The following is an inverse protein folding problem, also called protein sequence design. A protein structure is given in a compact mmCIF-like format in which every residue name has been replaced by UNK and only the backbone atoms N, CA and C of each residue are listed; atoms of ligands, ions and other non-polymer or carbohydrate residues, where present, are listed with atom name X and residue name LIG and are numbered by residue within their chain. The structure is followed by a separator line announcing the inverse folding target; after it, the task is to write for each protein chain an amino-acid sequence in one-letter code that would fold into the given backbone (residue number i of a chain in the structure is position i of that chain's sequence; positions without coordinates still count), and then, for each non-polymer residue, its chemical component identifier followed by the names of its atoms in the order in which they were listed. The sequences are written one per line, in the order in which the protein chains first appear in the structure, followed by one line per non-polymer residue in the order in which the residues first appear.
data_IF_134426978566
#
_entry.id   IF_134426978566
#
_cell.length_a   1.000
_cell.length_b   1.000
_cell.length_c   1.000
_cell.angle_alpha   90.00
_cell.angle_beta   90.00
_cell.angle_gamma   90.00
#
_symmetry.space_group_name_H-M   'P 1'
#
loop_
_entity.id
_entity.type
_entity.pdbx_description
1 polymer ?
#
# COMPACT_ATOMS: atom_id res chain seq x y z
N UNK A 1 -8.93 -14.91 -6.36
CA UNK A 1 -8.83 -13.59 -6.42
C UNK A 1 -8.08 -13.07 -6.90
N UNK A 2 -6.68 -12.95 -6.81
CA UNK A 2 -5.62 -12.65 -7.79
C UNK A 2 -5.86 -12.90 -9.21
N UNK A 3 -5.95 -14.04 -9.42
CA UNK A 3 -6.82 -14.52 -10.86
C UNK A 3 -7.38 -13.79 -11.73
N UNK A 4 -8.78 -13.19 -11.09
CA UNK A 4 -9.75 -12.82 -11.77
C UNK A 4 -9.01 -11.06 -12.23
N UNK A 5 -8.06 -11.16 -11.36
CA UNK A 5 -7.54 -9.50 -11.45
C UNK A 5 -6.83 -9.44 -12.87
N UNK A 6 -5.50 -10.03 -12.63
CA UNK A 6 -4.79 -10.62 -13.87
C UNK A 6 -5.55 -11.03 -15.13
N UNK A 7 -6.29 -12.23 -15.22
CA UNK A 7 -6.35 -12.64 -16.81
C UNK A 7 -8.16 -11.76 -17.28
N UNK A 8 -8.55 -10.75 -15.96
CA UNK A 8 -9.15 -10.14 -16.93
C UNK A 8 -9.41 -8.64 -16.63
N UNK A 9 -9.30 -7.66 -15.58
CA UNK A 9 -9.09 -6.49 -14.91
C UNK A 9 -7.35 -5.51 -15.39
N UNK A 10 -6.55 -6.84 -15.41
CA UNK A 10 -5.50 -5.83 -15.94
C UNK A 10 -5.35 -6.39 -17.56
N UNK A 11 -5.99 -6.51 -18.15
CA UNK A 11 -6.23 -6.80 -19.64
C UNK A 11 -6.09 -5.45 -20.33
N UNK A 12 -7.17 -4.27 -19.83
CA UNK A 12 -7.70 -3.25 -20.42
C UNK A 12 -6.65 -2.49 -20.15
N UNK A 13 -5.78 -2.34 -18.82
CA UNK A 13 -4.96 -1.46 -18.26
C UNK A 13 -3.89 -1.58 -18.99
N UNK A 14 -3.09 -3.19 -19.41
CA UNK A 14 -1.76 -3.47 -20.36
C UNK A 14 -2.67 -2.22 -21.71
N UNK A 15 -3.35 -2.96 -22.26
CA UNK A 15 -3.78 -1.90 -23.40
C UNK A 15 -3.53 -1.06 -23.50
N UNK A 16 -4.01 -0.35 -22.41
CA UNK A 16 -4.20 1.42 -22.08
C UNK A 16 -2.77 2.02 -22.33
N UNK A 17 -2.13 1.19 -21.41
CA UNK A 17 -0.71 1.90 -20.95
C UNK A 17 -0.23 1.64 -22.40
N UNK A 18 0.30 0.12 -23.10
CA UNK A 18 0.54 -0.09 -24.27
C UNK A 18 0.42 1.59 -25.16
N UNK A 19 -0.84 1.54 -25.88
CA UNK A 19 -1.01 2.17 -26.71
C UNK A 19 -0.96 3.46 -26.10
N UNK A 20 -1.01 4.20 -25.34
CA UNK A 20 -0.64 5.37 -24.87
C UNK A 20 0.49 5.81 -25.01
N UNK A 21 1.37 4.94 -24.56
CA UNK A 21 3.00 4.88 -24.72
C UNK A 21 3.82 4.41 -25.89
N UNK A 22 2.47 4.41 -26.92
CA UNK A 22 3.32 4.18 -28.78
C UNK A 22 3.90 2.61 -28.79
N UNK A 23 3.62 1.52 -27.69
CA UNK A 23 4.25 0.65 -27.76
C UNK A 23 3.85 -0.70 -28.65
N UNK A 24 2.06 -0.11 -28.67
CA UNK A 24 1.17 -0.81 -29.76
C UNK A 24 0.64 -0.07 -30.71
N UNK A 25 -0.09 -0.14 -31.59
CA UNK A 25 -0.84 0.98 -32.77
C UNK A 25 -1.88 -0.34 -32.97
N UNK A 26 -1.68 -1.65 -32.49
CA UNK A 26 -2.77 -2.63 -32.99
C UNK A 26 -3.99 -2.95 -32.24
N UNK A 27 -4.91 -3.61 -32.48
CA UNK A 27 -6.54 -3.84 -31.49
C UNK A 27 -6.21 -4.09 -30.30
N UNK A 28 -7.39 -4.43 -29.40
CA UNK A 28 -7.28 -4.28 -27.98
C UNK A 28 -7.24 -6.36 -28.45
N UNK A 29 -7.29 -7.16 -28.99
CA UNK A 29 -7.56 -8.39 -29.18
C UNK A 29 -5.91 -8.98 -29.77
N UNK A 30 -5.53 -7.97 -30.98
CA UNK A 30 -4.19 -8.31 -31.04
C UNK A 30 -3.36 -7.98 -30.22
N UNK A 31 -3.52 -7.09 -28.76
CA UNK A 31 -2.39 -7.26 -27.54
C UNK A 31 -2.58 -7.76 -26.73
N UNK A 32 -3.47 -9.52 -26.74
CA UNK A 32 -3.86 -9.96 -26.07
C UNK A 32 -2.46 -11.17 -26.29
N UNK A 33 -2.08 -11.82 -27.42
CA UNK A 33 -1.01 -12.43 -27.47
C UNK A 33 0.48 -12.21 -26.69
N UNK A 34 0.43 -10.55 -26.85
CA UNK A 34 1.71 -9.55 -26.23
C UNK A 34 1.49 -9.68 -24.75
N UNK A 35 0.13 -9.67 -24.16
CA UNK A 35 0.41 -9.78 -23.14
C UNK A 35 0.94 -10.81 -22.50
N UNK A 36 0.11 -12.52 -23.04
CA UNK A 36 0.91 -13.18 -22.05
C UNK A 36 2.15 -13.88 -22.64
N UNK A 37 2.30 -13.61 -23.65
CA UNK A 37 3.98 -13.77 -23.83
C UNK A 37 4.85 -12.85 -23.13
N UNK A 38 4.73 -12.25 -21.99
CA UNK A 38 5.46 -11.75 -21.37
C UNK A 38 5.33 -12.38 -19.64
N UNK A 39 4.40 -13.59 -19.79
CA UNK A 39 5.06 -14.57 -18.84
C UNK A 39 6.33 -14.77 -18.28
N UNK A 40 7.11 -13.92 -17.73
CA UNK A 40 8.52 -14.39 -17.57
C UNK A 40 9.45 -14.68 -16.48
N UNK A 41 9.33 -15.93 -15.81
CA UNK A 41 10.27 -15.67 -14.80
C UNK A 41 11.55 -15.11 -14.40
N UNK A 42 11.22 -14.07 -13.48
CA UNK A 42 12.90 -13.69 -13.11
C UNK A 42 13.29 -14.02 -11.40
N UNK A 43 14.34 -14.36 -11.24
CA UNK A 43 14.75 -15.12 -9.90
C UNK A 43 15.57 -13.78 -9.01
N UNK A 44 15.58 -12.46 -10.02
CA UNK A 44 16.75 -11.57 -9.35
C UNK A 44 15.45 -10.77 -8.30
N UNK A 45 14.38 -11.43 -8.17
CA UNK A 45 13.41 -10.27 -7.20
C UNK A 45 12.13 -11.61 -6.90
N UNK A 46 11.60 -11.05 -5.76
CA UNK A 46 10.71 -12.14 -5.16
C UNK A 46 8.99 -12.01 -6.46
N UNK A 47 8.98 -10.96 -6.66
CA UNK A 47 7.54 -10.37 -7.83
C UNK A 47 8.00 -11.37 -9.07
N UNK A 48 9.01 -11.28 -9.70
CA UNK A 48 9.45 -12.83 -10.61
C UNK A 48 9.68 -13.97 -10.42
N UNK A 49 9.23 -14.51 -8.96
CA UNK A 49 9.00 -15.96 -8.72
C UNK A 49 7.47 -16.50 -8.64
N UNK A 50 6.18 -15.10 -8.57
CA UNK A 50 5.12 -15.41 -9.56
C UNK A 50 4.86 -14.75 -10.44
N UNK A 51 5.20 -14.75 -12.05
CA UNK A 51 5.58 -14.39 -13.44
C UNK A 51 3.95 -13.63 -13.20
N UNK A 52 4.20 -12.65 -13.99
CA UNK A 52 2.66 -11.29 -14.02
C UNK A 52 3.43 -10.49 -15.36
N UNK A 53 2.36 -10.85 -16.24
CA UNK A 53 2.85 -10.06 -17.44
C UNK A 53 2.92 -8.59 -17.49
N UNK A 54 1.91 -8.07 -16.63
CA UNK A 54 1.41 -6.95 -16.22
C UNK A 54 1.43 -6.68 -14.84
N UNK A 55 2.01 -5.96 -14.07
CA UNK A 55 2.27 -5.49 -12.19
C UNK A 55 0.86 -4.71 -12.04
N UNK A 56 0.24 -3.72 -12.61
CA UNK A 56 -0.79 -3.38 -12.89
C UNK A 56 -0.87 -2.63 -11.49
N UNK A 57 -2.02 -2.44 -10.18
CA UNK A 57 -2.11 -2.40 -9.34
C UNK A 57 -2.10 -3.65 -8.51
N UNK A 58 -1.79 -4.96 -8.79
CA UNK A 58 -1.93 -6.00 -8.16
C UNK A 58 -0.99 -6.55 -7.73
N UNK A 59 0.31 -6.13 -7.78
CA UNK A 59 1.76 -5.85 -7.45
C UNK A 59 1.64 -6.09 -5.87
N UNK A 60 0.62 -5.20 -5.58
CA UNK A 60 0.39 -4.96 -3.87
C UNK A 60 -0.16 -6.10 -2.95
N UNK A 61 -0.99 -6.85 -3.62
CA UNK A 61 -1.86 -7.78 -3.36
C UNK A 61 -0.91 -9.37 -3.29
N UNK A 62 0.08 -9.55 -4.51
CA UNK A 62 0.87 -10.41 -5.10
C UNK A 62 1.96 -10.43 -3.67
N UNK A 63 2.49 -9.28 -3.11
CA UNK A 63 3.35 -9.33 -2.59
C UNK A 63 3.04 -9.20 -1.01
N UNK A 64 1.77 -8.47 -0.27
CA UNK A 64 1.27 -9.36 0.69
C UNK A 64 1.04 -10.56 0.62
N UNK A 65 0.44 -11.12 -0.52
CA UNK A 65 0.56 -12.74 -0.20
C UNK A 65 1.83 -13.48 -0.26
N UNK A 66 2.88 -13.08 -0.73
CA UNK A 66 4.31 -13.46 -0.77
C UNK A 66 5.21 -13.51 0.93
N UNK A 67 4.68 -11.68 1.22
CA UNK A 67 5.00 -11.39 2.16
C UNK A 67 4.58 -12.23 3.45
N UNK A 68 2.82 -12.64 3.42
CA UNK A 68 2.46 -13.24 4.30
C UNK A 68 2.93 -15.04 4.67
N UNK A 69 3.05 -15.72 3.81
CA UNK A 69 3.68 -16.84 3.05
C UNK A 69 5.09 -16.95 3.89
N UNK A 70 6.08 -16.01 3.56
CA UNK A 70 7.37 -16.14 4.07
C UNK A 70 7.33 -15.95 5.46
N UNK A 71 6.67 -14.79 5.80
CA UNK A 71 6.89 -14.57 7.76
C UNK A 71 5.57 -15.85 8.49
N UNK A 72 5.12 -16.80 7.89
CA UNK A 72 4.12 -16.93 8.23
C UNK A 72 4.47 -18.08 9.73
N UNK A 73 5.62 -19.05 9.28
CA UNK A 73 6.81 -19.61 10.83
C UNK A 73 6.73 -18.67 11.69
N UNK A 74 7.64 -17.35 11.41
CA UNK A 74 7.45 -16.06 12.23
C UNK A 74 6.55 -16.00 13.03
N UNK A 75 4.98 -15.55 12.36
CA UNK A 75 4.33 -15.29 12.57
C UNK A 75 3.36 -16.76 13.81
N UNK A 76 3.75 -17.75 13.77
CA UNK A 76 3.18 -18.85 14.39
C UNK A 76 4.24 -18.52 15.73
N UNK A 77 5.65 -18.68 15.72
CA UNK A 77 6.45 -18.43 16.57
C UNK A 77 6.13 -17.18 17.14
N UNK A 78 5.66 -16.14 17.19
CA UNK A 78 4.94 -14.93 17.92
C UNK A 78 3.51 -15.49 18.39
N UNK A 79 3.20 -16.44 17.80
CA UNK A 79 1.78 -16.63 18.67
C UNK A 79 2.11 -17.66 19.60
N UNK A 80 3.19 -18.22 19.64
CA UNK A 80 3.63 -19.38 21.21
C UNK A 80 3.72 -18.57 22.02
N UNK A 81 3.44 -19.30 23.12
CA UNK A 81 3.73 -18.62 24.65
C UNK A 81 5.22 -18.40 24.58
N UNK A 82 6.65 -18.88 24.06
CA UNK A 82 7.42 -17.28 24.58
C UNK A 82 7.29 -15.90 23.26
N UNK A 83 6.57 -16.43 22.30
CA UNK A 83 6.12 -15.06 21.37
C UNK A 83 5.24 -14.32 22.17
N UNK A 84 4.28 -14.63 22.85
CA UNK A 84 3.43 -13.86 23.33
C UNK A 84 3.84 -13.06 24.41
N UNK A 85 5.34 -13.24 25.32
CA UNK A 85 5.97 -13.08 26.36
C UNK A 85 6.91 -11.69 25.66
N UNK A 86 7.66 -12.16 24.75
CA UNK A 86 8.16 -10.84 23.99
C UNK A 86 7.44 -9.86 23.44
N UNK A 87 5.98 -10.00 23.06
CA UNK A 87 4.95 -8.89 22.81
C UNK A 87 4.70 -8.32 24.04
N UNK A 88 4.45 -9.04 24.64
CA UNK A 88 3.92 -8.15 26.30
C UNK A 88 5.17 -7.50 26.96
N UNK A 89 6.68 -7.84 26.47
CA UNK A 89 7.88 -7.13 26.95
C UNK A 89 8.02 -5.86 26.04
N UNK A 90 7.86 -5.78 24.95
CA UNK A 90 7.62 -5.09 23.79
C UNK A 90 6.78 -3.87 24.25
N UNK A 91 5.57 -4.41 24.77
CA UNK A 91 4.29 -3.17 25.07
C UNK A 91 4.33 -3.02 26.35
N UNK A 92 5.28 -2.96 27.15
CA UNK A 92 5.67 -2.49 28.45
C UNK A 92 6.58 -0.93 27.95
N UNK A 93 7.00 -0.91 26.55
CA UNK A 93 7.81 0.34 26.33
C UNK A 93 6.92 1.26 26.01
N UNK A 94 5.97 1.14 25.21
CA UNK A 94 5.13 2.48 24.78
C UNK A 94 4.37 3.06 26.02
N UNK A 95 4.14 2.13 26.91
CA UNK A 95 3.80 2.71 28.47
C UNK A 95 4.63 4.19 29.02
N UNK A 96 5.85 3.70 29.04
CA UNK A 96 6.67 4.94 29.46
C UNK A 96 6.92 6.04 28.66
N UNK A 97 7.14 7.20 29.21
CA UNK A 97 6.59 8.51 28.05
C UNK A 97 7.99 8.32 27.18
N UNK A 98 7.46 8.52 26.22
CA UNK A 98 7.86 8.35 24.78
C UNK A 98 8.51 6.89 24.10
N UNK A 99 8.19 5.60 25.04
CA UNK A 99 8.72 4.58 24.81
C UNK A 99 8.45 4.21 22.94
N UNK A 100 7.15 4.94 22.77
CA UNK A 100 6.51 4.57 21.57
C UNK A 100 7.56 4.83 20.14
N UNK A 101 8.51 5.88 20.32
CA UNK A 101 9.59 6.59 19.84
C UNK A 101 10.92 5.74 19.66
N UNK A 102 11.28 4.88 20.72
CA UNK A 102 12.19 3.85 20.43
C UNK A 102 11.65 2.79 19.55
N UNK A 103 10.56 2.73 19.50
CA UNK A 103 9.99 1.81 18.20
C UNK A 103 9.88 2.24 16.91
N UNK A 104 9.67 3.78 16.73
CA UNK A 104 10.27 4.32 15.39
C UNK A 104 11.59 4.14 15.41
N UNK A 105 12.72 4.65 16.69
CA UNK A 105 13.75 4.74 15.87
C UNK A 105 14.71 3.32 15.52
N UNK A 106 14.10 2.46 16.22
CA UNK A 106 14.28 0.91 15.73
C UNK A 106 13.83 0.70 14.57
N UNK A 107 12.52 1.15 13.46
CA UNK A 107 11.97 1.02 12.49
C UNK A 107 12.68 1.78 11.65
N UNK A 108 13.34 3.15 12.28
CA UNK A 108 14.02 3.86 11.14
C UNK A 108 15.45 3.66 11.18
N UNK A 109 16.29 2.51 11.85
CA UNK A 109 17.37 2.20 11.84
C UNK A 109 17.25 1.08 10.58
N UNK A 110 16.75 -0.02 10.85
CA UNK A 110 16.22 -1.20 10.26
C UNK A 110 15.93 -0.89 8.98
N UNK A 111 15.10 0.56 8.37
CA UNK A 111 14.77 1.36 7.30
C UNK A 111 16.18 1.52 6.28
N UNK A 112 17.32 2.33 7.30
CA UNK A 112 18.13 2.73 6.66
C UNK A 112 19.30 1.70 6.48
N UNK A 113 19.40 0.70 7.07
CA UNK A 113 20.03 -0.65 7.17
C UNK A 113 19.50 -1.44 5.67
N UNK A 114 18.56 -1.42 5.15
CA UNK A 114 17.81 -2.60 4.31
C UNK A 114 17.92 -1.35 3.18
N UNK A 115 17.86 -0.04 3.58
CA UNK A 115 17.59 0.56 2.02
C UNK A 115 18.98 0.82 1.53
N UNK A 116 20.10 0.68 1.67
CA UNK A 116 21.69 0.25 1.38
C UNK A 116 21.32 -1.37 0.18
N UNK A 117 20.37 -2.02 0.22
CA UNK A 117 20.31 -3.81 -0.15
C UNK A 117 19.49 -2.88 -0.89
N UNK A 118 18.92 -1.57 -1.20
CA UNK A 118 16.94 -1.52 -2.18
C UNK A 118 17.98 -0.11 -3.53
N UNK A 119 19.48 -0.50 -4.06
CA UNK A 119 19.76 0.36 -4.73
C UNK A 119 19.85 -0.31 -6.61
N UNK A 120 18.72 -0.87 -6.66
CA UNK A 120 17.88 -1.75 -7.75
C UNK A 120 16.81 -1.62 -7.75
N UNK A 121 15.85 -0.82 -7.30
CA UNK A 121 14.26 -0.48 -7.25
C UNK A 121 13.31 -1.42 -6.53
N UNK A 122 11.91 -1.05 -7.00
CA UNK A 122 11.26 -1.67 -6.08
C UNK A 122 10.82 -3.59 -6.15
N UNK A 123 11.38 -3.94 -7.28
CA UNK A 123 11.27 -5.03 -7.45
C UNK A 123 12.77 -5.91 -6.71
N UNK A 124 13.69 -5.29 -6.08
CA UNK A 124 14.40 -5.90 -5.08
C UNK A 124 14.48 -6.85 -4.02
N UNK A 125 14.77 -7.68 -3.51
CA UNK A 125 15.00 -8.54 -2.26
C UNK A 125 15.32 -7.59 -1.44
N UNK A 126 15.71 -6.42 -1.36
CA UNK A 126 16.01 -5.13 -0.25
C UNK A 126 14.01 -4.52 -0.13
N UNK A 127 13.86 -4.39 -1.62
CA UNK A 127 12.06 -4.10 -1.30
C UNK A 127 11.48 -4.80 -0.83
N UNK A 128 11.62 -6.53 -1.15
CA UNK A 128 10.66 -7.35 -0.34
C UNK A 128 11.03 -7.20 1.53
N UNK A 129 12.12 -7.05 1.31
CA UNK A 129 12.42 -7.49 2.93
C UNK A 129 11.83 -6.13 4.19
N UNK A 130 12.31 -5.19 3.27
CA UNK A 130 11.57 -3.38 3.69
C UNK A 130 10.04 -3.85 3.85
N UNK A 131 8.99 -4.38 3.27
CA UNK A 131 7.57 -4.49 2.66
C UNK A 131 7.05 -5.59 4.19
N UNK A 132 8.20 -6.79 4.25
CA UNK A 132 8.24 -7.82 4.97
C UNK A 132 8.21 -7.30 6.60
N UNK A 133 9.36 -6.41 6.81
CA UNK A 133 9.36 -5.55 8.07
C UNK A 133 8.12 -4.74 8.78
N UNK A 134 7.54 -4.13 7.65
CA UNK A 134 6.22 -3.24 8.11
C UNK A 134 4.94 -4.20 8.46
N UNK A 135 4.94 -5.29 7.78
CA UNK A 135 4.28 -6.17 7.83
C UNK A 135 4.02 -7.15 9.41
N UNK A 136 5.16 -7.55 9.67
CA UNK A 136 5.96 -7.90 11.15
C UNK A 136 5.36 -6.79 11.96
N UNK A 137 6.10 -5.60 12.00
CA UNK A 137 5.50 -4.16 12.49
C UNK A 137 4.13 -4.06 12.93
N UNK A 138 3.33 -4.36 11.89
CA UNK A 138 1.68 -4.05 12.27
C UNK A 138 1.11 -5.08 12.86
N UNK A 139 1.89 -6.47 12.16
CA UNK A 139 1.00 -7.47 13.23
C UNK A 139 1.37 -7.47 14.49
N UNK A 140 2.72 -6.91 15.29
CA UNK A 140 2.85 -6.97 16.51
C UNK A 140 2.34 -5.80 17.35
N UNK A 141 1.99 -4.60 16.59
CA UNK A 141 0.87 -3.27 16.85
C UNK A 141 -0.33 -3.79 17.36
N UNK A 142 -0.84 -4.68 16.06
CA UNK A 142 -2.57 -5.12 16.55
C UNK A 142 -2.17 -6.24 17.38
N UNK A 143 -1.47 -6.98 17.65
CA UNK A 143 -1.40 -8.05 19.01
C UNK A 143 -1.75 -7.64 20.38
N UNK A 144 -0.95 -6.24 20.43
CA UNK A 144 -1.45 -5.60 22.16
C UNK A 144 -2.08 -4.60 21.95
N UNK A 145 -3.38 -4.44 22.59
CA UNK A 145 -3.87 -3.11 23.04
C UNK A 145 -3.30 -1.58 23.44
N UNK A 146 -2.15 -1.69 24.35
CA UNK A 146 -1.46 -0.63 24.94
C UNK A 146 -0.78 -0.10 23.71
N UNK A 147 -0.50 -0.94 22.74
CA UNK A 147 0.29 -0.09 21.16
C UNK A 147 -0.59 0.34 20.51
N UNK A 148 -2.26 0.57 20.69
CA UNK A 148 -2.78 0.94 20.03
C UNK A 148 -2.89 2.42 21.43
N UNK A 149 -3.35 1.92 22.39
CA UNK A 149 -3.59 3.17 23.64
C UNK A 149 -2.64 4.26 23.31
N UNK A 150 -1.00 3.66 23.34
CA UNK A 150 -0.59 4.72 23.16
C UNK A 150 0.10 5.56 21.62
N UNK A 151 -0.51 4.60 20.50
CA UNK A 151 -0.74 5.43 19.45
C UNK A 151 -1.67 6.51 19.20
N UNK A 152 -2.51 6.50 20.22
CA UNK A 152 -4.28 7.59 20.98
C UNK A 152 -3.39 8.13 21.05
N UNK A 153 -2.63 8.17 22.07
CA UNK A 153 -1.89 9.30 22.89
C UNK A 153 -1.20 9.68 22.40
N UNK A 154 -0.34 9.66 21.12
CA UNK A 154 0.89 10.59 20.79
C UNK A 154 0.47 10.59 19.52
N UNK A 155 -0.81 10.83 18.94
CA UNK A 155 -1.02 10.54 17.43
C UNK A 155 -0.60 12.51 17.24
N UNK A 156 -1.25 13.76 17.84
CA UNK A 156 -1.04 15.04 17.69
C UNK A 156 0.93 15.25 18.19
N UNK A 157 1.08 14.96 18.48
CA UNK A 157 3.06 14.55 18.31
C UNK A 157 3.63 14.28 17.10
N UNK A 158 3.00 12.76 16.60
CA UNK A 158 3.47 12.31 15.46
C UNK A 158 3.11 13.65 14.13
N UNK A 159 2.18 14.23 14.12
CA UNK A 159 1.58 15.48 12.99
C UNK A 159 2.95 16.38 13.27
N UNK A 160 2.63 16.87 14.44
CA UNK A 160 4.28 17.98 14.55
C UNK A 160 5.13 17.35 14.34
N UNK A 161 5.80 16.90 14.59
CA UNK A 161 7.01 15.80 14.03
C UNK A 161 7.05 15.44 12.41
N UNK A 162 5.87 15.38 12.01
CA UNK A 162 5.32 15.20 10.47
C UNK A 162 5.79 16.94 9.85
N UNK A 163 5.06 17.48 10.04
CA UNK A 163 5.42 19.16 9.94
C UNK A 163 6.63 19.85 9.57
N UNK A 164 7.33 19.29 11.19
CA UNK A 164 8.49 19.75 11.32
C UNK A 164 9.57 19.00 10.20
N UNK A 165 9.33 17.84 10.56
CA UNK A 165 10.14 17.08 9.03
C UNK A 165 10.15 17.14 7.77
N UNK A 166 8.91 17.25 7.34
CA UNK A 166 8.47 17.11 6.01
C UNK A 166 8.11 18.79 5.35
N UNK A 167 7.93 19.73 6.27
CA UNK A 167 7.57 21.02 5.86
C UNK A 167 8.92 21.67 6.43
N UNK A 168 8.57 22.35 7.69
CA UNK A 168 9.79 23.21 8.49
C UNK A 168 10.84 22.85 7.88
N UNK A 169 11.73 21.92 8.33
CA UNK A 169 13.02 21.56 7.84
C UNK A 169 13.74 21.83 6.86
N UNK A 170 12.96 21.51 5.90
CA UNK A 170 13.30 21.22 4.08
C UNK A 170 13.02 23.07 3.81
N UNK A 171 12.08 23.53 4.01
CA UNK A 171 11.80 24.89 3.81
C UNK A 171 12.90 25.83 4.20
N UNK A 172 13.17 25.14 5.47
CA UNK A 172 14.30 26.53 5.84
C UNK A 172 16.17 26.41 5.67
N UNK A 173 16.02 24.76 4.73
CA UNK A 173 17.25 24.44 3.93
C UNK A 173 17.46 24.80 2.51
N UNK A 174 16.25 24.95 2.00
CA UNK A 174 15.71 25.81 0.40
C UNK A 174 15.98 27.04 0.89
N UNK A 175 15.84 28.03 1.79
CA UNK A 175 16.36 29.23 1.86
C UNK A 175 17.56 29.19 2.30
N UNK A 176 18.41 28.37 3.03
CA UNK A 176 19.66 28.43 3.23
C UNK A 176 20.67 28.29 1.89
N UNK A 177 20.17 28.61 0.19
CA UNK A 177 20.24 27.49 -0.69
C UNK A 177 21.67 27.09 -0.69
N UNK A 178 21.00 25.41 0.01
CA UNK A 178 21.54 24.51 0.23
C UNK A 178 21.31 23.58 -0.82
N UNK A 179 21.76 24.21 -2.54
CA UNK A 179 21.37 23.05 -3.36
C UNK A 179 22.26 21.80 -3.18
N UNK A 180 22.58 21.22 -2.58
CA UNK A 180 22.97 19.99 -2.23
C UNK A 180 21.72 18.43 -2.86
N UNK A 181 21.44 18.85 -4.24
CA UNK A 181 20.80 17.43 -4.68
C UNK A 181 21.72 16.73 -3.90
N UNK A 182 21.19 14.96 -4.02
CA UNK A 182 21.30 14.02 -3.23
C UNK A 182 22.19 13.73 -4.66
N UNK A 183 23.47 13.17 -4.07
CA UNK A 183 24.60 12.63 -4.91
C UNK A 183 25.34 13.94 -5.68
N UNK A 184 25.54 15.01 -5.85
CA UNK A 184 26.30 16.02 -6.58
C UNK A 184 26.99 16.85 -5.17
N UNK A 185 27.29 16.39 -3.44
CA UNK A 185 27.80 17.62 -2.66
C UNK A 185 29.23 16.93 -2.25
N UNK A 186 29.89 17.44 -2.01
CA UNK A 186 31.26 17.26 -1.23
C UNK A 186 30.93 16.24 0.16
N UNK A 187 31.40 15.42 0.15
CA UNK A 187 31.54 14.29 1.38
C UNK A 187 31.75 14.94 2.50
N UNK A 188 30.97 15.82 3.29
CA UNK A 188 31.45 16.64 4.31
C UNK A 188 30.28 15.78 6.28
N UNK A 189 31.52 15.63 6.93
CA UNK A 189 30.46 14.60 7.83
C UNK A 189 29.39 15.70 8.33
N UNK A 190 29.60 16.82 8.47
CA UNK A 190 28.35 18.09 8.78
C UNK A 190 27.27 17.65 7.94
N UNK A 191 27.23 17.06 6.45
CA UNK A 191 26.03 17.23 5.82
C UNK A 191 25.60 15.70 5.93
N UNK A 192 26.38 14.81 6.36
CA UNK A 192 25.34 13.69 6.65
C UNK A 192 23.82 13.79 7.28
N UNK A 193 23.91 14.23 8.72
CA UNK A 193 22.52 14.26 9.08
C UNK A 193 21.49 14.45 7.73
N UNK A 194 22.07 15.96 7.11
CA UNK A 194 21.66 16.34 5.84
C UNK A 194 21.02 15.62 4.96
N UNK A 195 21.64 15.09 4.63
CA UNK A 195 22.03 14.17 3.17
C UNK A 195 21.04 13.01 3.84
N UNK A 196 20.70 12.65 5.13
CA UNK A 196 20.03 11.60 5.45
C UNK A 196 18.40 12.54 5.72
N UNK A 197 18.08 13.44 5.84
CA UNK A 197 17.00 13.98 6.18
C UNK A 197 16.11 14.25 5.01
N UNK A 198 17.01 15.00 3.83
CA UNK A 198 16.79 15.00 2.30
C UNK A 198 16.55 13.84 1.54
N UNK A 199 17.12 12.07 2.02
CA UNK A 199 16.89 11.39 1.55
C UNK A 199 14.97 10.56 2.33
N UNK A 200 15.46 10.70 3.45
CA UNK A 200 13.80 10.64 4.06
C UNK A 200 13.09 11.18 3.35
N UNK A 201 13.30 12.67 3.14
CA UNK A 201 11.97 13.63 2.51
C UNK A 201 11.83 12.98 0.79
N UNK A 202 12.66 12.81 0.09
CA UNK A 202 12.57 13.02 -1.53
C UNK A 202 12.11 11.56 -1.55
N UNK A 203 12.57 10.31 -0.54
CA UNK A 203 12.30 9.34 -1.59
C UNK A 203 10.73 8.76 -0.61
N UNK A 204 9.77 9.70 0.07
CA UNK A 204 8.77 9.53 1.13
C UNK A 204 8.91 8.19 1.89
N UNK A 205 10.01 7.94 2.37
CA UNK A 205 10.35 6.68 3.20
C UNK A 205 10.52 7.30 4.79
N UNK A 206 10.69 8.27 5.52
CA UNK A 206 10.71 8.30 6.93
C UNK A 206 9.71 9.25 7.40
N UNK A 207 9.67 10.65 6.87
CA UNK A 207 8.90 11.43 7.37
C UNK A 207 6.75 11.06 7.09
N UNK A 208 6.42 10.47 6.20
CA UNK A 208 5.45 10.20 5.85
C UNK A 208 5.22 8.60 6.91
N UNK A 209 5.56 8.16 7.18
CA UNK A 209 5.41 7.23 8.76
C UNK A 209 4.51 7.92 9.84
N UNK A 210 4.97 9.33 10.42
CA UNK A 210 4.55 9.93 11.33
C UNK A 210 2.85 10.19 10.92
N UNK A 211 3.00 10.68 9.66
CA UNK A 211 1.61 11.03 9.09
C UNK A 211 0.78 10.23 9.20
N UNK A 212 1.22 8.58 8.77
CA UNK A 212 0.53 7.05 8.92
C UNK A 212 0.04 6.96 10.44
N UNK A 213 0.70 7.40 11.26
CA UNK A 213 0.50 7.01 12.82
C UNK A 213 -0.16 8.03 13.25
N UNK A 214 -0.71 9.54 12.69
CA UNK A 214 -1.23 10.45 13.08
C UNK A 214 -2.69 9.97 12.64
N UNK A 215 -2.74 10.03 11.00
CA UNK A 215 -4.03 8.78 10.44
C UNK A 215 -4.42 7.88 11.57
N UNK A 216 -3.90 6.92 11.76
CA UNK A 216 -4.03 5.39 12.55
C UNK A 216 -4.78 6.23 13.81
N UNK A 217 -4.23 6.88 14.46
CA UNK A 217 -4.56 7.74 15.78
C UNK A 217 -5.54 8.18 15.91
N UNK A 218 -6.17 8.95 14.59
CA UNK A 218 -7.77 9.49 14.59
C UNK A 218 -8.68 8.48 14.20
N UNK A 219 -8.21 7.62 13.05
CA UNK A 219 -9.00 6.84 13.20
C UNK A 219 -9.57 5.50 14.27
N UNK A 220 -8.52 5.46 15.12
CA UNK A 220 -8.76 4.83 16.20
C UNK A 220 -9.22 5.31 17.03
N UNK A 221 -9.12 6.49 17.49
CA UNK A 221 -9.93 7.73 18.32
C UNK A 221 -11.32 8.19 17.95
N UNK A 222 -11.96 8.05 16.58
CA UNK A 222 -13.26 8.73 15.68
C UNK A 222 -13.46 7.84 14.95
N UNK A 223 -13.04 6.81 14.75
CA UNK A 223 -13.42 5.69 13.71
C UNK A 223 -13.82 4.48 14.07
N UNK A 224 -13.44 4.20 15.49
CA UNK A 224 -13.68 3.14 16.07
C UNK A 224 -15.06 2.20 16.47
N UNK A 225 -15.87 2.69 15.25
CA UNK A 225 -16.94 1.97 15.96
C UNK A 225 -17.90 1.26 15.22
N UNK A 226 -18.61 0.18 15.29
CA UNK A 226 -19.74 -0.51 14.62
C UNK A 226 -20.67 -0.58 13.87
N UNK A 227 -21.13 -0.12 12.90
CA UNK A 227 -22.16 0.29 12.06
C UNK A 227 -22.39 -0.51 11.23
N UNK A 228 -23.93 -0.93 10.62
CA UNK A 228 -24.38 -1.14 9.51
C UNK A 228 -23.33 -0.79 7.98
N UNK A 229 -22.57 0.04 7.60
CA UNK A 229 -22.06 0.92 6.48
C UNK A 229 -20.87 0.53 6.80
N UNK A 230 -20.10 -0.07 8.03
CA UNK A 230 -18.49 -0.52 7.84
C UNK A 230 -18.90 -2.00 8.02
N UNK A 231 -19.86 -2.85 7.94
CA UNK A 231 -19.83 -4.07 7.78
C UNK A 231 -20.30 -4.46 6.37
N UNK A 232 -20.75 -3.21 5.75
CA UNK A 232 -20.90 -3.69 4.14
C UNK A 232 -19.44 -2.89 3.45
N UNK A 233 -18.73 -1.79 4.08
CA UNK A 233 -17.61 -1.59 3.19
C UNK A 233 -16.94 -2.59 3.67
N UNK A 234 -16.59 -2.95 4.54
CA UNK A 234 -15.48 -4.50 4.96
C UNK A 234 -15.82 -5.65 4.05
N UNK A 235 -17.48 -5.55 3.44
CA UNK A 235 -16.92 -6.61 2.15
C UNK A 235 -16.91 -6.29 0.52
N UNK A 236 -17.28 -4.49 0.71
CA UNK A 236 -16.62 -4.16 -0.20
C UNK A 236 -15.85 -3.75 -0.80
N UNK A 237 -14.11 -3.93 0.21
CA UNK A 237 -13.24 -3.29 0.14
C UNK A 237 -11.98 -4.01 -0.63
N UNK A 238 -12.49 -5.55 -0.97
CA UNK A 238 -11.37 -6.24 -2.24
C UNK A 238 -12.05 -6.39 -2.86
N UNK A 239 -13.54 -6.62 -3.40
CA UNK A 239 -13.98 -5.99 -4.94
C UNK A 239 -13.55 -5.10 -5.63
N UNK A 240 -13.84 -3.21 -4.46
CA UNK A 240 -13.05 -2.24 -4.84
C UNK A 240 -11.68 -2.04 -5.33
N UNK A 241 -11.07 -2.59 -4.46
CA UNK A 241 -9.62 -2.51 -4.55
C UNK A 241 -9.18 -3.12 -6.08
N UNK A 242 -9.86 -4.33 -6.39
CA UNK A 242 -9.65 -4.67 -7.52
C UNK A 242 -10.01 -3.97 -8.58
N UNK A 243 -11.22 -3.34 -8.69
CA UNK A 243 -11.86 -2.99 -9.69
C UNK A 243 -11.40 -1.33 -9.84
N UNK A 244 -10.84 -0.62 -8.58
CA UNK A 244 -10.58 0.62 -9.08
C UNK A 244 -9.48 0.89 -9.90
N UNK A 245 -8.31 0.41 -10.48
CA UNK A 245 -7.65 1.06 -10.94
C UNK A 245 -8.16 0.40 -12.10
N UNK A 246 -8.33 -0.41 -12.95
CA UNK A 246 -9.05 -0.19 -14.07
C UNK A 246 -10.25 0.25 -14.68
N UNK A 247 -11.09 0.50 -13.94
CA UNK A 247 -12.06 1.88 -13.99
C UNK A 247 -11.72 3.19 -13.77
N UNK A 248 -10.72 3.69 -13.22
CA UNK A 248 -9.98 4.93 -12.97
C UNK A 248 -9.60 4.87 -14.79
N UNK A 249 -8.39 4.08 -15.31
CA UNK A 249 -7.84 3.93 -16.03
C UNK A 249 -8.41 4.12 -17.04
N UNK A 250 -9.36 3.97 -17.11
CA UNK A 250 -10.71 3.41 -18.90
C UNK A 250 -11.42 4.81 -18.73
N UNK A 251 -11.93 5.45 -17.87
CA UNK A 251 -12.21 6.43 -17.40
C UNK A 251 -11.31 7.35 -17.58
N UNK A 252 -9.92 7.89 -17.39
CA UNK A 252 -9.29 8.55 -17.54
C UNK A 252 -8.66 8.64 -19.21
N UNK A 253 -8.77 7.80 -19.58
CA UNK A 253 -8.52 7.21 -21.14
C UNK A 253 -9.18 8.48 -22.10
N UNK A 254 -10.45 8.24 -21.51
CA UNK A 254 -11.73 9.02 -22.16
C UNK A 254 -11.26 10.89 -21.99
N UNK A 255 -10.82 11.07 -20.80
CA UNK A 255 -11.08 12.65 -20.32
C UNK A 255 -9.50 13.04 -20.31
N UNK A 256 -8.50 12.44 -19.89
CA UNK A 256 -7.12 12.95 -20.26
C UNK A 256 -7.19 14.13 -21.63
N UNK A 257 -7.46 13.41 -22.66
CA UNK A 257 -7.79 13.96 -23.95
C UNK A 257 -8.19 15.50 -23.96
N UNK A 258 -9.10 15.69 -22.97
CA UNK A 258 -10.22 16.71 -23.42
C UNK A 258 -9.58 18.12 -23.18
N UNK A 259 -10.00 19.41 -23.51
CA UNK A 259 -9.55 20.63 -23.73
C UNK A 259 -9.42 21.21 -22.17
N UNK A 260 -9.58 20.91 -21.09
CA UNK A 260 -9.73 21.04 -19.76
C UNK A 260 -8.51 21.38 -18.76
N UNK A 261 -8.54 21.83 -17.75
CA UNK A 261 -7.40 21.73 -16.81
C UNK A 261 -7.61 20.62 -15.94
N UNK A 262 -6.69 20.71 -15.08
CA UNK A 262 -6.34 19.32 -14.69
C UNK A 262 -7.37 18.73 -13.32
N UNK A 263 -7.91 19.56 -12.25
CA UNK A 263 -8.55 19.82 -11.82
C UNK A 263 -9.88 19.31 -12.11
N UNK A 264 -11.00 19.83 -13.09
CA UNK A 264 -12.11 19.57 -13.64
C UNK A 264 -12.16 17.94 -13.89
N UNK A 265 -10.59 17.82 -14.71
CA UNK A 265 -10.50 16.44 -15.09
C UNK A 265 -10.43 15.26 -14.05
N UNK A 266 -9.21 15.55 -12.91
CA UNK A 266 -9.50 14.83 -11.83
C UNK A 266 -11.04 14.72 -10.97
N UNK A 267 -11.52 15.85 -10.99
CA UNK A 267 -13.08 15.54 -10.15
C UNK A 267 -14.19 14.88 -11.44
N UNK A 268 -13.85 14.47 -12.78
CA UNK A 268 -14.62 14.38 -13.67
C UNK A 268 -14.27 12.77 -13.43
N UNK A 269 -12.96 12.46 -13.64
CA UNK A 269 -12.68 10.91 -13.49
C UNK A 269 -13.35 9.76 -12.04
N UNK A 270 -12.60 11.61 -11.07
CA UNK A 270 -13.51 10.39 -9.51
C UNK A 270 -14.73 10.40 -9.29
N UNK A 271 -15.64 11.47 -9.83
CA UNK A 271 -17.25 11.50 -9.82
C UNK A 271 -18.09 10.11 -11.02
N UNK A 272 -16.90 9.86 -11.72
CA UNK A 272 -17.28 8.74 -12.62
C UNK A 272 -17.06 7.36 -12.54
N UNK A 273 -16.04 7.52 -11.85
CA UNK A 273 -15.04 5.88 -11.75
C UNK A 273 -16.00 5.68 -10.46
N UNK A 274 -16.12 6.18 -9.42
CA UNK A 274 -16.63 5.89 -8.37
C UNK A 274 -17.76 5.40 -8.29
N UNK A 275 -19.30 5.95 -8.64
CA UNK A 275 -20.45 5.48 -9.10
C UNK A 275 -20.37 4.05 -10.34
N UNK A 276 -19.44 4.07 -10.77
CA UNK A 276 -19.30 3.08 -11.88
C UNK A 276 -18.69 1.83 -11.30
N UNK A 277 -17.79 1.82 -10.45
CA UNK A 277 -17.52 0.74 -9.40
C UNK A 277 -18.32 0.50 -8.34
N UNK A 278 -18.77 1.31 -7.89
CA UNK A 278 -20.56 0.77 -7.06
C UNK A 278 -21.58 0.20 -7.48
N UNK A 279 -21.54 0.44 -9.07
CA UNK A 279 -22.35 -0.32 -9.83
C UNK A 279 -22.08 -1.55 -10.15
N UNK A 280 -20.71 -1.49 -10.14
CA UNK A 280 -20.19 -2.76 -10.91
C UNK A 280 -19.93 -4.23 -9.98
N UNK A 281 -19.55 -3.44 -8.59
CA UNK A 281 -20.01 -4.17 -7.23
C UNK A 281 -21.01 -4.74 -6.82
N UNK A 282 -22.57 -4.00 -6.66
CA UNK A 282 -23.82 -3.85 -6.61
C UNK A 282 -24.53 -4.99 -7.23
N UNK A 283 -24.21 -4.41 -9.23
CA UNK A 283 -24.87 -5.52 -9.47
C UNK A 283 -24.42 -7.44 -9.78
N UNK A 284 -23.29 -7.40 -10.52
CA UNK A 284 -22.68 -8.36 -11.09
C UNK A 284 -22.39 -9.05 -9.39
N UNK A 285 -21.50 -8.44 -8.58
CA UNK A 285 -20.72 -9.04 -7.66
C UNK A 285 -21.27 -9.67 -6.61
N UNK A 286 -21.79 -8.64 -6.07
CA UNK A 286 -22.90 -9.04 -5.09
C UNK A 286 -24.07 -10.27 -5.32
N UNK A 287 -24.46 -9.89 -6.14
CA UNK A 287 -25.49 -10.84 -6.54
C UNK A 287 -25.36 -12.32 -6.52
N UNK A 288 -24.52 -12.11 -7.65
CA UNK A 288 -23.64 -14.08 -8.13
C UNK A 288 -22.95 -14.74 -7.41
N UNK A 289 -23.08 -15.68 -6.46
CA UNK A 289 -22.01 -16.68 -5.26
C UNK A 289 -20.73 -17.02 -5.94
N UNK A 290 -20.78 -16.86 -7.69
CA UNK A 290 -20.02 -17.36 -8.63
C UNK A 290 -19.27 -16.25 -8.16
N UNK A 291 -19.43 -15.26 -8.77
CA UNK A 291 -18.84 -14.30 -8.78
C UNK A 291 -18.38 -14.04 -7.73
N UNK A 292 -19.11 -13.68 -6.51
CA UNK A 292 -18.16 -13.17 -5.23
C UNK A 292 -17.22 -13.91 -4.88
N UNK A 293 -16.97 -15.38 -4.82
CA UNK A 293 -15.67 -16.12 -5.33
C UNK A 293 -15.00 -15.50 -5.97
N UNK A 294 -14.87 -15.20 -7.13
CA UNK A 294 -13.59 -15.03 -7.56
C UNK A 294 -13.25 -13.53 -6.97
N UNK A 295 -14.11 -12.64 -6.36
CA UNK A 295 -13.72 -11.33 -5.75
C UNK A 295 -13.43 -11.45 -4.38
N UNK A 296 -13.44 -12.55 -4.03
CA UNK A 296 -13.07 -13.15 -2.62
C UNK A 296 -13.92 -12.69 -1.73
N UNK A 297 -15.33 -12.69 -1.96
CA UNK A 297 -16.30 -12.57 -1.08
C UNK A 297 -16.85 -13.94 -0.26
N UNK A 298 -17.24 -14.17 0.40
CA UNK A 298 -18.44 -15.33 1.35
C UNK A 298 -19.61 -15.38 0.19
N UNK A 299 -19.51 -16.68 0.13
CA UNK A 299 -20.78 -16.97 -0.20
C UNK A 299 -22.40 -16.61 0.38
N UNK A 300 -23.08 -16.11 0.01
CA UNK A 300 -24.51 -15.71 0.59
C UNK A 300 -24.95 -17.47 0.32
N UNK A 301 -25.13 -17.79 1.90
CA UNK A 301 -26.05 -18.79 1.97
C UNK A 301 -27.23 -18.18 1.68
N UNK A 302 -27.88 -19.69 0.19
CA UNK A 302 -29.23 -19.70 0.11
C UNK A 302 -30.26 -19.60 1.44
N UNK A 303 -30.95 -19.17 1.75
CA UNK A 303 -32.23 -19.25 2.49
C UNK A 303 -32.98 -20.45 2.25
N UNK A 304 -32.28 -21.57 2.81
CA UNK A 304 -33.48 -22.85 2.90
C UNK A 304 -34.85 -23.06 2.53
N UNK A 305 -35.32 -22.74 1.21
CA UNK A 305 -36.65 -22.77 1.21
C UNK A 305 -37.20 -24.38 2.98
N UNK A 306 -37.14 -24.19 3.48
CA UNK A 306 -37.95 -24.27 4.30
C UNK A 306 -38.80 -25.32 3.64
N UNK A 307 -39.24 -26.73 3.78
CA UNK A 307 -40.36 -27.65 3.07
C UNK A 307 -42.00 -26.81 3.23
N UNK A 308 -42.65 -26.90 2.67
CA UNK A 308 -43.87 -26.99 2.49
C UNK A 308 -43.88 -28.65 2.51
#
# INVERSE_FOLDING_TARGET
MYTVGLFFLCLPQFYIDSFSNQRISSTFWESLPLYFSRWELHFESLHGLLPVPYGGHLWFLQYLFLISLVTLPLLLCLKSKPGQRLIERLAEWPNRRGGIFLFFILVALMLIFFEGARNGGSSTWGAFLWYATFFVIGYIIAADKRFADSIKRHGWVCLALWIVLCGVVPFFLSLLNSDQMPGKGHFSLMDMPYQILLNMRNNSRGGSFFAVFFMLSLGAKYLNFNNKVLAYANEAVLPFYLLHQTVIVCVGWFVIPWNMGILPKFLIIALVSFPLILLLYELPIRRFNVVRFFFGMRPKKKCGKTGM
#
